data_IF_756596207491
#
_entry.id   IF_756596207491
#
_cell.length_a   1.000
_cell.length_b   1.000
_cell.length_c   1.000
_cell.angle_alpha   90.00
_cell.angle_beta   90.00
_cell.angle_gamma   90.00
#
_symmetry.space_group_name_H-M   'P 1'
#
loop_
_entity.id
_entity.type
_entity.pdbx_description
1 polymer ?
#
# COMPACT_ATOMS: atom_id res chain seq x y z
N UNK A 1 -45.68 78.14 12.87
CA UNK A 1 -46.84 78.32 14.15
C UNK A 1 -46.35 77.12 14.73
N UNK A 2 -45.98 76.84 15.95
CA UNK A 2 -45.72 75.77 17.02
C UNK A 2 -45.38 74.79 16.73
N UNK A 3 -44.16 73.84 17.32
CA UNK A 3 -43.87 73.76 18.67
C UNK A 3 -44.60 72.68 19.09
N UNK A 4 -43.89 71.15 18.86
CA UNK A 4 -43.95 70.43 20.21
C UNK A 4 -43.66 68.74 20.48
N UNK A 5 -42.13 69.84 21.22
CA UNK A 5 -41.60 68.70 21.92
C UNK A 5 -42.15 67.40 22.72
N UNK A 6 -41.50 66.26 22.67
CA UNK A 6 -42.06 65.12 23.23
C UNK A 6 -40.77 64.32 23.56
N UNK A 7 -39.63 64.46 24.32
CA UNK A 7 -38.70 63.40 24.70
C UNK A 7 -39.48 62.06 25.21
N UNK A 8 -38.82 61.28 24.91
CA UNK A 8 -39.07 60.08 25.59
C UNK A 8 -37.82 58.82 25.97
N UNK A 9 -37.52 59.17 27.27
CA UNK A 9 -36.35 58.56 27.76
C UNK A 9 -36.38 56.56 27.60
N UNK A 10 -35.22 56.55 27.17
CA UNK A 10 -35.27 54.89 26.87
C UNK A 10 -34.12 54.39 27.80
N UNK A 11 -34.37 53.81 28.92
CA UNK A 11 -33.47 53.16 29.66
C UNK A 11 -32.60 51.87 28.71
N UNK A 12 -31.42 52.21 29.47
CA UNK A 12 -30.28 51.30 28.76
C UNK A 12 -30.34 50.04 30.11
N UNK A 13 -30.95 49.11 29.70
CA UNK A 13 -30.55 47.74 30.40
C UNK A 13 -28.83 47.24 30.13
N UNK A 14 -28.10 47.27 31.02
CA UNK A 14 -26.37 46.46 30.68
C UNK A 14 -26.51 45.17 31.12
N UNK A 15 -26.88 44.67 30.20
CA UNK A 15 -26.58 43.01 29.49
C UNK A 15 -24.92 42.74 29.70
N UNK A 16 -24.25 42.49 31.18
CA UNK A 16 -23.02 41.95 31.09
C UNK A 16 -23.04 40.55 31.02
N UNK A 17 -22.78 39.77 29.67
CA UNK A 17 -22.70 39.10 28.93
C UNK A 17 -21.41 38.22 29.54
N UNK A 18 -20.96 38.05 30.67
CA UNK A 18 -20.02 37.18 31.13
C UNK A 18 -19.79 35.74 30.07
N UNK A 19 -18.74 36.26 29.25
CA UNK A 19 -17.74 35.52 28.23
C UNK A 19 -16.54 34.51 29.25
N UNK A 20 -17.39 33.93 29.96
CA UNK A 20 -16.33 32.96 30.72
C UNK A 20 -15.40 31.88 29.23
N UNK A 21 -14.31 32.41 28.68
CA UNK A 21 -13.53 32.19 27.82
C UNK A 21 -12.78 30.74 28.47
N UNK A 22 -13.49 29.74 28.01
CA UNK A 22 -12.70 28.47 27.75
C UNK A 22 -11.76 28.77 26.56
N UNK A 23 -10.33 29.36 26.48
CA UNK A 23 -9.42 28.69 25.71
C UNK A 23 -9.21 27.56 25.61
N UNK A 24 -9.90 26.30 25.32
CA UNK A 24 -9.16 24.90 25.02
C UNK A 24 -7.48 25.82 24.11
N UNK A 25 -6.81 25.38 24.50
CA UNK A 25 -5.49 25.20 24.18
C UNK A 25 -5.78 24.62 22.59
N UNK A 26 -5.31 25.01 21.47
CA UNK A 26 -5.37 24.87 20.15
C UNK A 26 -3.73 24.73 20.46
N UNK A 27 -4.09 22.65 20.62
CA UNK A 27 -2.88 21.42 20.22
C UNK A 27 -2.72 22.08 18.83
N UNK A 28 -0.94 22.77 18.70
CA UNK A 28 -0.99 22.57 17.16
C UNK A 28 -1.08 20.48 16.50
N UNK A 29 -1.83 20.74 15.43
CA UNK A 29 -2.09 20.23 14.49
C UNK A 29 -0.67 18.89 14.47
N UNK A 30 0.12 19.80 14.52
CA UNK A 30 1.94 19.12 14.10
C UNK A 30 3.03 18.84 14.80
N UNK A 31 2.58 19.18 15.93
CA UNK A 31 3.59 18.05 17.21
C UNK A 31 3.62 16.61 16.90
N UNK A 32 4.74 15.78 16.56
CA UNK A 32 4.84 14.83 17.01
C UNK A 32 4.87 14.22 18.33
N UNK A 33 4.24 13.57 19.12
CA UNK A 33 4.51 12.97 20.08
C UNK A 33 6.06 12.68 20.76
N UNK A 34 6.51 12.47 21.70
CA UNK A 34 8.10 12.47 22.27
C UNK A 34 8.36 10.75 21.35
N UNK A 35 10.08 10.81 20.62
CA UNK A 35 10.89 10.02 20.08
C UNK A 35 10.01 8.64 21.14
N UNK A 36 9.72 7.92 19.87
CA UNK A 36 9.02 6.23 20.14
C UNK A 36 9.83 5.51 19.45
N UNK A 37 10.97 4.54 20.09
CA UNK A 37 11.82 3.57 19.46
C UNK A 37 11.11 2.82 18.84
N UNK A 38 9.43 2.24 18.75
CA UNK A 38 8.82 1.36 17.52
C UNK A 38 8.43 2.23 16.54
N UNK A 39 7.98 3.14 16.89
CA UNK A 39 7.07 4.55 15.55
C UNK A 39 8.47 4.22 14.69
N UNK A 40 9.73 5.08 15.56
CA UNK A 40 10.71 5.77 14.50
C UNK A 40 11.88 4.58 14.12
N UNK A 41 11.39 2.96 14.40
CA UNK A 41 12.49 2.40 13.92
C UNK A 41 13.06 2.61 12.19
N UNK A 42 14.49 2.59 12.55
CA UNK A 42 14.88 2.33 11.79
C UNK A 42 15.34 0.95 10.87
N UNK A 43 14.93 0.28 9.81
CA UNK A 43 14.89 -1.03 8.90
C UNK A 43 16.38 -1.20 9.20
N UNK A 44 16.69 -2.65 9.17
CA UNK A 44 17.79 -3.37 9.07
C UNK A 44 18.28 -4.07 7.60
N UNK A 45 18.87 -4.24 7.15
CA UNK A 45 18.61 -5.23 6.19
C UNK A 45 18.66 -6.85 6.93
N UNK A 46 18.08 -7.58 6.18
CA UNK A 46 17.90 -9.04 7.33
C UNK A 46 17.14 -9.45 8.35
N UNK A 47 16.47 -8.44 8.49
CA UNK A 47 15.69 -8.30 10.09
C UNK A 47 14.45 -7.44 9.85
N UNK A 48 13.10 -8.13 9.94
CA UNK A 48 12.03 -8.18 9.78
C UNK A 48 11.63 -6.94 10.78
N UNK A 49 10.97 -5.26 11.07
CA UNK A 49 10.60 -4.51 11.77
C UNK A 49 9.51 -5.19 12.76
N UNK A 50 9.90 -4.59 14.07
CA UNK A 50 8.82 -5.26 15.05
C UNK A 50 7.68 -4.42 14.96
N UNK A 51 6.62 -5.54 15.70
CA UNK A 51 5.40 -4.92 15.36
C UNK A 51 4.65 -3.52 16.15
N UNK A 52 3.78 -2.56 15.04
CA UNK A 52 3.36 -1.84 15.21
C UNK A 52 4.42 -0.25 15.14
N UNK A 53 5.68 -0.61 14.40
CA UNK A 53 7.01 0.32 13.64
C UNK A 53 6.25 1.23 12.58
N UNK A 54 6.78 1.93 12.19
CA UNK A 54 6.33 3.13 11.53
C UNK A 54 4.97 3.97 11.85
N UNK A 55 4.55 4.27 11.02
CA UNK A 55 3.30 5.60 10.95
C UNK A 55 2.63 4.98 9.71
N UNK A 56 1.23 5.12 9.86
CA UNK A 56 0.54 5.08 8.72
C UNK A 56 0.25 6.40 8.08
N UNK A 57 0.39 6.15 6.91
CA UNK A 57 0.05 7.56 5.65
C UNK A 57 -0.90 7.49 4.69
N UNK A 58 -1.60 8.11 4.05
CA UNK A 58 -2.68 7.51 3.05
C UNK A 58 -2.92 9.00 2.16
N UNK A 59 -2.63 8.32 0.90
CA UNK A 59 -3.10 9.52 -0.22
C UNK A 59 -3.63 9.20 -1.77
N UNK A 60 -3.62 9.91 -2.55
CA UNK A 60 -3.63 9.50 -4.05
C UNK A 60 -2.56 8.57 -4.47
N UNK A 61 -1.81 7.70 -5.34
CA UNK A 61 -0.72 7.74 -5.88
C UNK A 61 -0.75 8.13 -7.22
N UNK A 62 -0.19 9.02 -7.14
CA UNK A 62 0.24 9.62 -8.48
C UNK A 62 1.25 9.62 -9.15
N UNK A 63 2.21 9.03 -8.73
CA UNK A 63 3.72 8.28 -9.51
C UNK A 63 3.73 6.95 -9.47
N UNK A 64 4.35 6.28 -9.95
CA UNK A 64 5.44 4.95 -9.60
C UNK A 64 6.65 5.04 -11.04
N UNK A 65 7.31 4.39 -10.07
CA UNK A 65 8.08 3.54 -11.00
C UNK A 65 8.71 2.29 -10.22
N UNK A 66 8.11 1.59 -10.86
CA UNK A 66 7.59 0.04 -10.90
C UNK A 66 9.07 -0.68 -10.79
N UNK A 67 10.46 -0.22 -11.80
CA UNK A 67 11.30 -1.05 -12.00
C UNK A 67 11.99 -0.93 -10.23
N UNK A 68 12.14 0.47 -9.94
CA UNK A 68 12.89 0.97 -8.57
C UNK A 68 11.88 0.69 -7.45
N UNK A 69 10.70 -0.05 -7.95
CA UNK A 69 9.59 -0.17 -7.08
C UNK A 69 9.16 1.37 -5.64
N UNK A 70 9.48 2.37 -6.34
CA UNK A 70 9.02 3.64 -5.68
C UNK A 70 7.54 3.83 -6.12
N UNK A 71 7.10 5.11 -5.36
CA UNK A 71 6.58 6.07 -6.03
C UNK A 71 5.97 7.51 -4.88
N UNK A 72 4.70 7.72 -5.28
CA UNK A 72 4.80 8.90 -4.35
C UNK A 72 2.79 9.32 -4.25
N UNK A 73 2.80 9.52 -3.13
CA UNK A 73 1.56 9.47 -2.41
C UNK A 73 0.96 11.41 -2.28
N UNK A 74 -0.35 11.32 -2.57
CA UNK A 74 -0.74 12.96 -2.51
C UNK A 74 -1.92 13.32 -1.43
N UNK A 75 -1.76 13.56 -0.16
CA UNK A 75 -3.02 13.72 0.61
C UNK A 75 -4.03 15.33 0.41
N UNK A 76 -5.11 14.91 0.14
CA UNK A 76 -5.20 16.29 -0.08
C UNK A 76 -5.92 17.34 1.22
N UNK A 77 -5.28 18.36 1.14
CA UNK A 77 -5.23 19.70 2.51
C UNK A 77 -6.00 20.75 2.04
N UNK A 78 -6.55 20.75 0.67
CA UNK A 78 -7.06 22.09 0.82
C UNK A 78 -6.28 22.76 -0.38
N UNK A 79 -5.07 22.50 -0.55
CA UNK A 79 -4.30 23.43 -1.60
C UNK A 79 -4.51 22.65 -2.77
N UNK A 80 -3.99 23.92 -3.66
CA UNK A 80 -4.13 23.49 -5.33
C UNK A 80 -2.93 22.64 -5.75
N UNK A 81 -2.03 22.53 -4.50
CA UNK A 81 -0.64 21.81 -5.05
C UNK A 81 -0.42 20.95 -3.23
N UNK A 82 -1.04 20.50 -2.74
CA UNK A 82 -0.57 19.51 -1.97
C UNK A 82 0.86 18.53 -1.71
N UNK A 83 1.79 18.66 -1.04
CA UNK A 83 3.02 18.61 -0.99
C UNK A 83 2.67 16.82 -1.44
N UNK A 84 3.86 16.19 -2.04
CA UNK A 84 4.06 14.69 -2.26
C UNK A 84 5.00 13.78 -1.14
N UNK A 85 4.25 12.93 -0.70
CA UNK A 85 4.95 11.79 -0.27
C UNK A 85 5.68 10.77 -0.78
N UNK A 86 7.07 11.21 -1.52
CA UNK A 86 7.54 10.07 -2.22
C UNK A 86 8.12 9.10 -1.30
N UNK A 87 8.43 7.91 -1.79
CA UNK A 87 8.75 6.58 -1.14
C UNK A 87 9.72 5.42 -2.00
N UNK A 88 10.03 5.12 -1.16
CA UNK A 88 10.26 3.71 -2.07
C UNK A 88 9.66 2.33 -0.96
N UNK A 89 9.75 1.44 -1.46
CA UNK A 89 8.97 -0.11 -1.02
C UNK A 89 10.46 -0.70 -0.30
N UNK A 90 9.90 -0.86 0.87
CA UNK A 90 11.19 -2.05 1.32
C UNK A 90 11.36 -3.47 0.47
N UNK A 91 12.49 -4.14 1.02
CA UNK A 91 12.69 -5.29 -0.49
C UNK A 91 11.25 -6.28 0.36
N UNK A 92 10.96 -6.42 1.84
CA UNK A 92 9.66 -7.36 1.78
C UNK A 92 8.39 -6.88 2.14
N UNK A 93 8.48 -5.43 1.29
CA UNK A 93 7.68 -4.21 1.28
C UNK A 93 6.40 -5.61 0.36
N UNK A 94 5.03 -5.39 0.98
CA UNK A 94 4.00 -5.98 0.60
C UNK A 94 2.78 -4.14 0.10
N UNK A 95 2.25 -5.14 -1.31
CA UNK A 95 1.13 -4.23 -1.72
C UNK A 95 -0.23 -5.20 -1.94
N UNK A 96 -1.32 -4.68 -1.88
CA UNK A 96 -2.43 -5.42 -1.83
C UNK A 96 -3.58 -4.00 -2.39
N UNK A 97 -4.19 -4.85 -3.36
CA UNK A 97 -5.06 -4.05 -4.51
C UNK A 97 -6.43 -5.12 -4.68
N UNK A 98 -7.87 -4.88 -4.48
CA UNK A 98 -8.97 -5.01 -3.91
C UNK A 98 -8.55 -6.31 -3.57
N UNK A 99 -8.17 -6.83 -2.45
CA UNK A 99 -7.75 -7.35 -1.34
C UNK A 99 -7.08 -8.85 -1.47
N UNK A 100 -6.32 -8.70 -2.60
CA UNK A 100 -5.31 -9.78 -3.30
C UNK A 100 -3.96 -9.03 -2.89
N UNK A 101 -2.73 -9.69 -3.37
CA UNK A 101 -1.47 -9.53 -3.05
C UNK A 101 -1.39 -8.83 -4.81
N UNK A 102 -0.62 -7.57 -4.89
CA UNK A 102 0.03 -7.09 -5.92
C UNK A 102 1.18 -6.71 -6.39
N UNK A 103 0.87 -5.79 -7.15
CA UNK A 103 2.76 -5.22 -7.30
C UNK A 103 2.26 -3.25 -7.62
N UNK A 104 3.14 -2.86 -7.51
CA UNK A 104 3.03 -1.51 -7.83
C UNK A 104 2.20 -1.04 -8.89
N UNK A 105 2.57 -1.76 -9.83
CA UNK A 105 2.52 -1.56 -11.50
C UNK A 105 1.08 -2.17 -11.78
N UNK A 106 0.54 -2.61 -11.05
CA UNK A 106 -1.20 -2.74 -10.86
C UNK A 106 -2.18 -1.93 -10.49
N UNK A 107 -1.39 -1.22 -9.93
CA UNK A 107 -2.25 0.33 -9.30
C UNK A 107 -2.58 1.42 -10.27
N UNK A 108 -3.53 1.46 -10.63
CA UNK A 108 -4.03 2.74 -11.27
C UNK A 108 -3.59 4.20 -10.32
N UNK A 109 -2.80 5.07 -11.31
CA UNK A 109 -2.53 6.45 -11.19
C UNK A 109 -3.99 6.98 -10.53
N UNK A 110 -3.84 7.74 -9.34
CA UNK A 110 -5.18 7.94 -8.84
C UNK A 110 -5.78 6.95 -8.04
N UNK A 111 -5.45 5.99 -7.79
CA UNK A 111 -5.78 4.89 -6.46
C UNK A 111 -5.17 5.96 -5.00
N UNK A 112 -6.44 6.17 -3.93
CA UNK A 112 -6.67 5.86 -2.80
C UNK A 112 -5.67 4.84 -2.15
N UNK A 113 -4.85 5.35 -1.36
CA UNK A 113 -4.06 4.22 -1.09
C UNK A 113 -3.43 4.40 0.53
N UNK A 114 -3.82 3.47 1.47
CA UNK A 114 -3.36 3.20 2.88
C UNK A 114 -2.04 2.69 2.94
N UNK A 115 -0.63 3.24 3.30
CA UNK A 115 0.82 3.05 4.13
C UNK A 115 0.87 2.49 5.34
N UNK A 116 1.23 1.73 5.46
CA UNK A 116 2.99 2.02 6.70
C UNK A 116 3.84 2.07 6.09
N UNK A 117 4.19 3.03 6.48
CA UNK A 117 5.91 3.88 6.51
C UNK A 117 7.09 3.83 7.25
N UNK A 118 7.98 3.35 7.34
CA UNK A 118 9.00 3.54 8.15
C UNK A 118 10.18 4.69 7.86
N UNK A 119 11.09 4.94 8.46
CA UNK A 119 12.22 5.96 8.15
C UNK A 119 13.06 4.74 7.15
N UNK A 120 14.19 5.64 6.58
CA UNK A 120 14.75 5.15 5.58
C UNK A 120 15.72 4.17 6.13
N UNK A 121 15.25 2.70 4.90
CA UNK A 121 16.34 1.73 5.00
C UNK A 121 17.42 1.54 5.50
N UNK A 122 18.28 1.35 6.52
CA UNK A 122 20.07 2.03 6.58
C UNK A 122 21.34 1.71 5.50
N UNK A 123 21.49 2.74 5.24
CA UNK A 123 22.62 2.67 3.73
C UNK A 123 21.74 3.51 2.56
N UNK A 124 20.22 3.38 2.76
CA UNK A 124 19.89 3.69 1.50
C UNK A 124 18.86 5.37 1.90
N UNK A 125 19.68 6.02 2.94
CA UNK A 125 19.07 7.15 3.57
C UNK A 125 18.73 8.51 2.28
N UNK A 126 19.77 8.14 1.14
CA UNK A 126 19.53 9.28 0.41
C UNK A 126 18.73 8.77 -1.06
N UNK A 127 18.52 7.31 -1.47
CA UNK A 127 17.55 7.32 -2.44
C UNK A 127 16.30 7.96 -2.60
N UNK A 128 15.96 8.19 -1.78
CA UNK A 128 14.81 8.95 -1.65
C UNK A 128 15.20 10.76 -1.55
N UNK A 129 14.96 11.10 -2.32
CA UNK A 129 15.10 12.71 -1.75
C UNK A 129 14.32 13.37 -0.60
N UNK A 130 15.10 13.75 0.69
CA UNK A 130 14.59 14.37 1.16
C UNK A 130 14.00 15.39 1.21
N UNK A 131 12.80 15.71 1.62
CA UNK A 131 12.03 17.24 2.09
C UNK A 131 12.76 17.91 2.41
N UNK A 132 12.89 19.47 2.37
CA UNK A 132 13.49 20.23 3.25
C UNK A 132 13.40 20.56 4.93
N UNK A 133 14.29 21.25 5.00
CA UNK A 133 14.21 21.36 7.32
C UNK A 133 13.04 21.85 7.41
N UNK A 134 12.91 22.91 6.37
CA UNK A 134 11.61 23.83 7.02
C UNK A 134 10.38 22.97 6.63
N UNK A 135 10.25 22.33 5.46
CA UNK A 135 9.03 20.95 5.11
C UNK A 135 9.14 19.55 6.44
N UNK A 136 9.86 18.82 6.90
CA UNK A 136 10.02 18.09 7.95
C UNK A 136 9.89 18.89 9.00
N UNK A 137 9.81 20.03 9.18
CA UNK A 137 9.64 21.21 10.19
C UNK A 137 7.57 20.91 10.95
N UNK A 138 7.23 21.53 9.25
CA UNK A 138 6.25 21.54 9.44
C UNK A 138 5.00 20.05 8.91
N UNK A 139 6.09 18.77 8.27
CA UNK A 139 5.71 17.75 7.94
C UNK A 139 6.29 16.61 7.81
N UNK A 140 6.37 16.46 9.64
CA UNK A 140 7.55 15.30 10.08
C UNK A 140 7.48 14.07 8.94
N UNK A 141 6.11 13.45 9.38
CA UNK A 141 5.70 12.30 8.35
C UNK A 141 6.24 12.39 7.41
N UNK A 142 6.86 13.51 6.80
CA UNK A 142 7.91 13.13 5.03
C UNK A 142 9.51 11.95 5.18
N UNK A 143 9.74 12.31 6.84
CA UNK A 143 10.98 11.38 7.27
C UNK A 143 10.70 9.68 7.08
N UNK A 144 9.29 9.67 6.59
CA UNK A 144 8.71 8.33 6.72
C UNK A 144 8.72 7.53 5.39
N UNK A 145 9.97 7.65 4.89
CA UNK A 145 9.15 7.08 3.11
C UNK A 145 9.75 6.25 2.49
N UNK A 146 10.28 5.33 3.80
CA UNK A 146 10.19 3.45 3.17
C UNK A 146 8.69 2.30 3.69
N UNK A 147 7.97 2.48 2.77
CA UNK A 147 6.64 1.54 2.28
C UNK A 147 7.24 -0.21 2.80
N UNK A 148 6.79 -0.51 4.44
CA UNK A 148 6.62 -1.68 4.27
C UNK A 148 4.96 -2.32 3.81
N UNK A 149 3.96 -1.37 3.94
CA UNK A 149 2.52 -2.10 3.20
C UNK A 149 1.69 -0.61 2.57
N UNK A 150 1.03 -1.28 1.41
CA UNK A 150 0.79 -0.23 0.95
C UNK A 150 -0.90 -1.12 0.25
N UNK A 151 -2.01 -0.16 0.13
CA UNK A 151 -3.33 -0.98 0.47
C UNK A 151 -4.41 -0.09 0.21
N UNK A 152 -5.51 -0.70 -1.47
CA UNK A 152 -6.23 0.39 -1.86
C UNK A 152 -7.20 0.18 -0.65
N UNK A 153 -8.23 0.93 -0.36
CA UNK A 153 -9.08 1.15 0.33
C UNK A 153 -10.43 -0.24 0.94
N UNK A 154 -10.45 -1.01 -0.13
CA UNK A 154 -10.88 -2.46 -0.43
C UNK A 154 -9.84 -3.02 0.85
N UNK A 155 -8.96 -3.40 -0.29
CA UNK A 155 -7.66 -3.98 0.99
C UNK A 155 -7.81 -3.76 2.40
N UNK A 156 -7.36 -2.25 2.62
CA UNK A 156 -7.76 -1.88 3.73
C UNK A 156 -8.25 -2.10 5.04
N UNK A 157 -9.47 -1.44 4.33
CA UNK A 157 -10.76 -1.73 5.48
C UNK A 157 -11.66 -3.52 5.57
N UNK A 158 -11.12 -4.56 4.40
CA UNK A 158 -11.47 -5.27 4.60
C UNK A 158 -10.59 -6.23 5.47
N UNK A 159 -9.63 -6.03 5.46
CA UNK A 159 -8.37 -6.28 6.50
C UNK A 159 -8.73 -6.42 7.51
N UNK A 160 -9.04 -5.30 8.02
CA UNK A 160 -9.87 -4.69 9.33
C UNK A 160 -10.72 -5.28 9.68
N UNK A 161 -11.73 -6.15 8.54
CA UNK A 161 -12.99 -6.46 8.99
C UNK A 161 -14.36 -5.55 8.88
N UNK A 162 -13.83 -5.13 8.17
CA UNK A 162 -14.74 -3.41 7.89
C UNK A 162 -15.22 -3.18 6.30
N UNK A 163 -16.79 -2.43 6.32
CA UNK A 163 -17.35 -2.53 5.46
C UNK A 163 -18.11 -0.98 5.65
N UNK A 164 -19.03 -0.51 4.66
CA UNK A 164 -19.83 0.90 4.24
C UNK A 164 -21.25 0.26 4.53
N UNK A 165 -22.12 0.91 5.19
CA UNK A 165 -24.00 0.75 4.89
C UNK A 165 -24.23 1.99 4.50
N UNK A 166 -24.39 2.08 3.13
CA UNK A 166 -25.41 2.90 2.63
C UNK A 166 -26.57 3.74 3.33
N UNK A 167 -26.21 4.40 3.30
CA UNK A 167 -27.71 6.04 4.19
C UNK A 167 -28.82 6.36 3.04
N UNK A 168 -27.96 6.22 1.77
CA UNK A 168 -28.65 7.36 1.07
C UNK A 168 -27.95 7.79 0.00
N UNK A 169 -28.60 8.78 -0.98
CA UNK A 169 -27.60 9.85 -2.13
C UNK A 169 -28.32 11.06 -1.50
N UNK A 170 -27.62 12.12 -1.74
CA UNK A 170 -27.95 13.57 -1.65
C UNK A 170 -27.41 14.58 -2.28
N UNK A 171 -27.59 15.84 -3.00
CA UNK A 171 -27.76 16.40 -3.89
C UNK A 171 -26.32 17.83 -2.48
N UNK A 172 -24.97 17.23 -2.96
CA UNK A 172 -24.20 18.22 -2.54
C UNK A 172 -24.64 19.76 -2.81
N UNK A 173 -24.47 20.86 -1.76
CA UNK A 173 -24.89 22.39 -1.77
C UNK A 173 -23.25 22.68 -2.19
N UNK A 174 -23.49 23.91 -3.31
CA UNK A 174 -22.40 24.98 -3.91
C UNK A 174 -23.09 25.12 -5.00
N UNK A 175 -21.49 25.42 -6.31
CA UNK A 175 -22.02 26.38 -7.31
C UNK A 175 -22.40 25.09 -8.04
N UNK A 176 -21.44 23.87 -7.83
CA UNK A 176 -21.55 22.70 -9.01
C UNK A 176 -21.88 21.91 -8.00
N UNK A 177 -23.39 21.45 -7.90
CA UNK A 177 -23.88 20.07 -6.80
C UNK A 177 -23.49 19.04 -7.23
N UNK A 178 -22.67 18.34 -6.50
CA UNK A 178 -22.21 16.99 -7.02
C UNK A 178 -23.49 15.91 -5.77
N UNK A 179 -23.76 14.40 -6.71
CA UNK A 179 -24.54 13.43 -5.89
C UNK A 179 -23.36 13.07 -4.70
N UNK A 180 -23.81 12.81 -3.75
CA UNK A 180 -22.81 12.30 -2.32
C UNK A 180 -23.52 10.90 -2.09
N UNK A 181 -22.37 9.97 -2.00
CA UNK A 181 -22.96 8.84 -1.34
C UNK A 181 -23.05 9.25 0.41
N UNK A 182 -24.17 9.14 0.99
CA UNK A 182 -23.99 8.95 2.46
C UNK A 182 -23.73 7.46 3.10
N UNK A 183 -22.79 7.58 4.06
CA UNK A 183 -22.33 6.25 4.10
C UNK A 183 -21.57 6.45 5.70
N UNK A 184 -22.25 5.28 6.19
CA UNK A 184 -21.71 5.22 7.77
C UNK A 184 -20.85 3.49 7.94
N UNK A 185 -19.80 3.93 8.33
CA UNK A 185 -18.85 2.42 8.70
C UNK A 185 -19.58 1.40 9.49
N UNK A 186 -19.00 -0.12 9.41
CA UNK A 186 -19.64 -1.10 9.45
C UNK A 186 -18.67 -1.70 9.98
N UNK A 187 -18.49 -2.30 10.92
CA UNK A 187 -17.02 -2.94 12.21
C UNK A 187 -16.25 -2.06 12.99
N UNK A 188 -15.05 -2.85 13.13
CA UNK A 188 -14.58 -1.88 14.49
C UNK A 188 -13.68 -0.28 13.68
N UNK A 189 -13.35 0.75 14.85
CA UNK A 189 -12.81 1.87 14.66
C UNK A 189 -11.22 1.50 13.87
N UNK A 190 -10.67 2.17 13.28
CA UNK A 190 -9.34 1.80 12.78
C UNK A 190 -8.27 3.03 12.51
N UNK A 191 -7.08 2.83 12.84
CA UNK A 191 -6.45 3.65 12.78
C UNK A 191 -6.16 3.86 11.30
N UNK A 192 -6.17 5.51 11.49
CA UNK A 192 -5.90 6.10 9.98
C UNK A 192 -7.20 5.81 9.03
N UNK A 193 -8.25 5.35 9.65
CA UNK A 193 -9.36 4.91 8.67
C UNK A 193 -10.47 5.72 8.96
N UNK A 194 -11.40 6.36 7.96
CA UNK A 194 -12.18 7.15 8.27
C UNK A 194 -13.47 5.87 9.30
N UNK A 195 -13.65 6.66 10.56
CA UNK A 195 -14.48 6.02 11.67
C UNK A 195 -16.14 6.94 12.31
N UNK A 196 -16.23 7.35 11.19
CA UNK A 196 -17.85 8.11 11.36
C UNK A 196 -18.49 7.89 10.07
N UNK A 197 -19.94 8.49 10.02
CA UNK A 197 -20.83 8.66 8.71
C UNK A 197 -19.53 9.70 8.23
N UNK A 198 -19.59 9.42 6.58
CA UNK A 198 -19.44 10.33 5.53
C UNK A 198 -20.09 10.02 4.25
N UNK A 199 -19.43 11.40 3.91
CA UNK A 199 -20.67 11.73 2.08
C UNK A 199 -18.76 11.20 1.24
N UNK A 200 -19.47 10.70 0.35
CA UNK A 200 -18.27 10.51 -0.79
C UNK A 200 -19.02 11.25 -1.89
N UNK A 201 -18.22 11.60 -2.94
CA UNK A 201 -18.64 12.08 -4.03
C UNK A 201 -18.78 11.00 -4.90
N UNK A 202 -19.71 11.22 -5.81
CA UNK A 202 -20.29 10.37 -7.13
C UNK A 202 -20.65 11.08 -8.36
N UNK A 203 -19.95 10.37 -9.44
CA UNK A 203 -20.53 10.87 -10.78
C UNK A 203 -20.52 10.18 -11.39
N UNK A 204 -20.34 10.45 -12.71
CA UNK A 204 -20.65 9.63 -14.37
C UNK A 204 -19.72 8.73 -14.14
N UNK A 205 -18.31 9.04 -13.89
CA UNK A 205 -17.01 8.44 -13.97
C UNK A 205 -16.86 7.22 -12.65
N UNK A 206 -18.14 7.52 -11.73
CA UNK A 206 -18.29 6.27 -10.93
C UNK A 206 -18.16 4.84 -10.87
N UNK A 207 -17.41 3.64 -10.96
CA UNK A 207 -18.15 2.74 -11.40
C UNK A 207 -18.73 1.84 -10.53
N UNK A 208 -20.39 1.29 -10.88
CA UNK A 208 -20.82 0.33 -9.72
C UNK A 208 -20.77 -0.58 -10.01
N UNK A 209 -20.75 -1.45 -9.69
CA UNK A 209 -20.79 -3.54 -9.93
C UNK A 209 -21.55 -4.20 -9.26
N UNK A 210 -22.32 -4.51 -9.93
CA UNK A 210 -23.36 -5.77 -9.14
C UNK A 210 -23.45 -7.02 -10.13
N UNK A 211 -23.33 -7.76 -9.67
CA UNK A 211 -23.51 -9.05 -10.31
C UNK A 211 -22.53 -9.70 -11.34
N UNK A 212 -21.17 -9.00 -11.20
CA UNK A 212 -19.99 -9.02 -11.85
C UNK A 212 -20.25 -7.86 -13.26
N UNK A 213 -21.30 -7.25 -13.34
CA UNK A 213 -21.98 -6.49 -14.30
C UNK A 213 -21.69 -4.72 -13.76
N UNK A 214 -21.31 -3.75 -14.85
CA UNK A 214 -21.54 -2.67 -14.54
C UNK A 214 -23.11 -2.02 -14.68
N UNK A 215 -23.68 -1.37 -13.10
CA UNK A 215 -24.52 -1.01 -13.04
C UNK A 215 -25.14 0.60 -13.16
N UNK A 216 -26.03 1.02 -13.28
CA UNK A 216 -26.18 2.57 -12.86
C UNK A 216 -26.19 2.99 -11.71
N UNK A 217 -26.42 4.21 -11.39
CA UNK A 217 -26.42 4.91 -10.65
C UNK A 217 -28.07 4.49 -9.28
N UNK A 218 -29.20 3.97 -9.88
CA UNK A 218 -30.52 3.66 -9.16
C UNK A 218 -30.57 2.24 -8.93
N UNK A 219 -29.08 1.67 -8.83
CA UNK A 219 -28.73 0.33 -8.05
C UNK A 219 -28.48 0.58 -6.62
N UNK A 220 -27.99 2.08 -6.13
CA UNK A 220 -27.27 2.58 -5.36
C UNK A 220 -28.87 2.42 -3.97
N UNK A 221 -28.73 1.62 -2.87
CA UNK A 221 -30.26 1.71 -2.45
C UNK A 221 -29.73 1.84 -1.14
N UNK A 222 -30.36 2.35 -0.05
CA UNK A 222 -30.22 2.67 1.42
C UNK A 222 -29.81 1.38 2.00
N UNK A 223 -29.65 0.80 2.73
CA UNK A 223 -29.32 -0.50 3.86
C UNK A 223 -28.11 -1.25 3.33
N UNK A 224 -27.88 -1.15 2.11
CA UNK A 224 -26.56 -1.90 1.31
C UNK A 224 -25.39 -1.79 2.04
N UNK A 225 -25.08 -2.93 2.26
CA UNK A 225 -23.46 -3.16 2.67
C UNK A 225 -22.44 -3.33 1.72
N UNK A 226 -21.66 -2.29 1.46
CA UNK A 226 -20.75 -2.26 0.15
C UNK A 226 -19.11 -2.26 0.57
N UNK A 227 -18.53 -2.32 -0.53
CA UNK A 227 -17.18 -1.87 -0.89
C UNK A 227 -16.93 -0.74 -1.71
N UNK A 228 -15.91 -0.03 -1.26
CA UNK A 228 -15.54 1.12 -2.34
C UNK A 228 -14.26 1.57 -2.41
N UNK A 229 -13.73 2.25 -3.57
CA UNK A 229 -12.16 2.68 -4.00
C UNK A 229 -12.53 4.11 -3.72
N UNK A 230 -11.59 4.96 -3.29
CA UNK A 230 -11.98 6.41 -3.02
C UNK A 230 -10.57 6.96 -4.20
N UNK A 231 -10.37 8.19 -4.01
CA UNK A 231 -9.52 9.03 -4.67
C UNK A 231 -9.94 10.58 -3.95
N UNK A 232 -8.58 11.25 -3.75
CA UNK A 232 -8.84 12.91 -3.33
C UNK A 232 -9.78 13.88 -4.49
N UNK A 233 -11.24 14.37 -4.08
CA UNK A 233 -11.81 15.07 -5.03
C UNK A 233 -11.38 16.71 -4.35
N UNK A 234 -11.86 17.71 -5.73
CA UNK A 234 -11.27 19.13 -5.36
C UNK A 234 -12.36 19.43 -3.24
N UNK A 235 -11.16 20.16 -3.09
CA UNK A 235 -11.80 20.78 -1.75
C UNK A 235 -12.05 19.74 -0.60
N UNK A 236 -10.96 18.81 -0.54
CA UNK A 236 -10.81 18.19 0.63
C UNK A 236 -11.52 16.88 0.54
N UNK A 237 -12.68 16.54 -0.56
CA UNK A 237 -13.80 15.59 -0.30
C UNK A 237 -13.03 14.27 -0.80
N UNK A 238 -13.64 13.39 -0.62
CA UNK A 238 -13.40 11.63 -1.11
C UNK A 238 -14.74 11.91 -2.15
N UNK A 239 -13.93 11.51 -3.30
CA UNK A 239 -15.12 10.84 -4.36
C UNK A 239 -14.64 9.01 -4.77
N UNK A 240 -15.76 8.87 -5.34
CA UNK A 240 -15.98 7.39 -5.02
C UNK A 240 -14.86 7.17 -6.78
N UNK A 241 -14.43 5.79 -6.48
CA UNK A 241 -13.98 5.76 -8.16
C UNK A 241 -14.31 4.28 -8.75
N UNK A 242 -14.83 3.37 -7.43
CA UNK A 242 -15.84 2.33 -7.66
C UNK A 242 -16.60 1.81 -6.29
N UNK A 243 -17.39 1.16 -6.84
CA UNK A 243 -18.31 0.80 -5.78
C UNK A 243 -19.09 -0.47 -5.94
N UNK A 244 -18.33 -1.47 -5.24
CA UNK A 244 -19.10 -2.64 -4.91
C UNK A 244 -20.46 -2.92 -4.20
N UNK A 245 -21.45 -3.43 -5.07
CA UNK A 245 -23.05 -3.89 -4.00
C UNK A 245 -22.80 -5.18 -3.88
N UNK A 246 -21.77 -5.99 -4.43
CA UNK A 246 -22.10 -7.34 -3.64
C UNK A 246 -20.81 -7.96 -3.55
N UNK A 247 -20.63 -9.17 -2.84
CA UNK A 247 -19.31 -10.05 -2.60
C UNK A 247 -18.94 -11.01 -3.85
N UNK A 248 -19.45 -11.17 -4.50
CA UNK A 248 -19.17 -11.81 -6.04
C UNK A 248 -18.63 -10.69 -7.04
N UNK A 249 -19.39 -9.49 -7.31
CA UNK A 249 -18.58 -8.67 -8.24
C UNK A 249 -17.04 -8.05 -7.43
N UNK A 250 -16.98 -7.96 -6.14
CA UNK A 250 -15.19 -8.06 -5.83
C UNK A 250 -14.32 -8.98 -6.05
N UNK A 251 -15.17 -10.06 -5.32
CA UNK A 251 -14.15 -11.52 -5.81
C UNK A 251 -14.02 -11.55 -6.95
N UNK A 252 -14.76 -11.62 -8.11
CA UNK A 252 -14.34 -11.39 -9.02
C UNK A 252 -13.18 -10.26 -9.58
N UNK A 253 -13.03 -9.53 -9.19
CA UNK A 253 -11.77 -8.00 -9.34
C UNK A 253 -10.44 -8.82 -8.84
N UNK A 254 -10.84 -9.41 -7.32
CA UNK A 254 -9.77 -10.20 -6.15
C UNK A 254 -9.04 -11.72 -6.94
N UNK A 255 -9.64 -12.19 -7.58
CA UNK A 255 -8.78 -13.23 -8.23
C UNK A 255 -8.69 -12.81 -9.46
N UNK A 256 -8.88 -12.27 -10.26
CA UNK A 256 -8.03 -10.99 -11.53
C UNK A 256 -7.26 -10.86 -11.05
N UNK A 257 -6.64 -9.93 -10.06
CA UNK A 257 -5.59 -9.77 -9.64
C UNK A 257 -4.94 -10.30 -8.48
N UNK A 258 -5.38 -11.89 -8.39
CA UNK A 258 -4.84 -12.67 -7.63
C UNK A 258 -3.59 -13.67 -8.76
N UNK A 259 -4.72 -13.97 -9.98
CA UNK A 259 -3.73 -14.19 -10.92
C UNK A 259 -3.31 -13.50 -11.49
N UNK A 260 -3.01 -12.32 -11.50
CA UNK A 260 -1.71 -11.31 -12.13
C UNK A 260 -0.68 -11.28 -11.52
N UNK A 261 -0.97 -11.45 -9.85
CA UNK A 261 0.22 -11.61 -8.98
C UNK A 261 1.17 -12.96 -9.42
N UNK A 262 0.00 -14.40 -9.18
CA UNK A 262 0.37 -15.50 -9.11
C UNK A 262 1.60 -15.80 -11.04
N UNK A 263 1.03 -15.19 -11.80
CA UNK A 263 1.89 -15.28 -12.68
C UNK A 263 3.20 -14.56 -12.93
N UNK A 264 3.44 -13.08 -11.93
CA UNK A 264 4.19 -12.16 -12.23
C UNK A 264 5.20 -13.07 -10.73
N UNK A 265 4.77 -13.44 -10.04
CA UNK A 265 5.99 -14.21 -8.77
C UNK A 265 6.35 -15.23 -9.41
N UNK A 266 5.49 -16.45 -9.94
CA UNK A 266 5.91 -17.45 -10.81
C UNK A 266 7.22 -17.47 -11.69
N UNK A 267 7.01 -16.15 -12.58
CA UNK A 267 7.97 -15.41 -13.63
C UNK A 267 9.28 -15.41 -13.11
N UNK A 268 9.63 -14.75 -11.70
CA UNK A 268 9.99 -14.12 -10.99
C UNK A 268 10.81 -14.48 -9.76
N UNK A 269 10.22 -15.70 -9.60
CA UNK A 269 10.51 -16.19 -8.38
C UNK A 269 10.37 -15.85 -6.75
N UNK A 270 10.01 -16.45 -5.87
CA UNK A 270 9.46 -16.07 -4.58
C UNK A 270 10.62 -15.31 -3.83
N UNK A 271 10.77 -14.42 -3.11
CA UNK A 271 11.80 -13.54 -2.33
C UNK A 271 11.43 -13.90 -0.64
N UNK A 272 12.92 -13.94 -0.53
CA UNK A 272 13.30 -14.09 0.68
C UNK A 272 14.58 -13.86 1.30
N UNK A 273 14.77 -13.42 2.59
CA UNK A 273 16.15 -12.96 3.32
C UNK A 273 16.97 -14.19 3.43
N UNK A 274 18.64 -14.45 3.36
CA UNK A 274 19.20 -14.88 3.62
C UNK A 274 19.42 -14.83 5.18
N UNK A 275 19.37 -15.67 5.92
CA UNK A 275 19.82 -15.72 7.11
C UNK A 275 21.13 -15.96 7.64
N UNK A 276 21.22 -17.03 7.27
CA UNK A 276 22.87 -17.90 7.19
C UNK A 276 23.18 -18.21 6.28
N UNK A 277 24.72 -18.58 6.26
CA UNK A 277 25.41 -19.00 5.18
C UNK A 277 26.93 -19.85 5.59
N UNK A 278 26.83 -21.56 5.39
CA UNK A 278 27.78 -21.71 5.82
C UNK A 278 28.54 -22.64 4.50
N UNK A 279 29.94 -22.05 4.26
CA UNK A 279 30.45 -22.48 2.89
C UNK A 279 31.00 -23.60 2.99
N UNK A 280 31.17 -24.77 2.01
CA UNK A 280 32.15 -26.05 2.27
C UNK A 280 33.23 -26.18 1.94
N UNK A 281 33.89 -26.69 1.99
CA UNK A 281 35.52 -26.50 0.97
C UNK A 281 35.47 -27.06 -0.17
N UNK A 282 34.49 -27.96 -0.45
CA UNK A 282 34.14 -28.28 -1.49
C UNK A 282 33.79 -26.96 -3.00
N UNK A 283 33.24 -26.13 -2.32
CA UNK A 283 32.34 -24.97 -3.40
C UNK A 283 31.23 -25.13 -2.97
N UNK A 284 30.23 -26.08 -2.54
CA UNK A 284 29.10 -26.15 -2.19
C UNK A 284 28.86 -25.35 -0.65
N UNK A 285 27.48 -25.29 -0.07
CA UNK A 285 27.69 -24.43 1.11
C UNK A 285 26.05 -25.28 1.79
N UNK A 286 25.57 -24.70 3.09
CA UNK A 286 24.18 -24.74 3.52
C UNK A 286 24.02 -23.32 3.56
N UNK A 287 22.31 -22.86 3.61
CA UNK A 287 22.02 -21.65 3.64
C UNK A 287 20.33 -21.55 4.47
N UNK A 288 20.28 -21.02 4.73
CA UNK A 288 19.01 -20.42 6.36
C UNK A 288 18.09 -19.48 5.66
N UNK A 289 16.90 -19.05 5.39
CA UNK A 289 16.09 -18.43 4.71
C UNK A 289 14.81 -18.35 5.47
N UNK A 290 14.99 -16.84 5.32
CA UNK A 290 12.78 -16.59 5.76
C UNK A 290 12.41 -15.81 4.62
N UNK A 291 10.78 -16.56 3.81
CA UNK A 291 10.69 -15.95 2.98
C UNK A 291 9.66 -14.91 3.48
N UNK A 292 9.82 -13.90 2.12
CA UNK A 292 9.04 -12.71 2.59
C UNK A 292 7.40 -12.86 2.63
N UNK A 293 6.58 -11.87 2.99
CA UNK A 293 5.24 -11.85 3.20
C UNK A 293 4.33 -11.47 2.62
N UNK A 294 3.06 -11.46 2.48
CA UNK A 294 2.53 -10.84 1.13
C UNK A 294 2.17 -11.49 -0.03
N UNK A 295 2.63 -12.66 -0.16
CA UNK A 295 2.55 -13.40 -1.21
C UNK A 295 1.35 -14.29 -1.02
N UNK A 296 0.94 -14.70 -2.36
CA UNK A 296 -0.45 -15.50 -2.53
C UNK A 296 -0.49 -17.20 -1.63
N UNK A 297 -1.07 -17.31 -0.70
CA UNK A 297 -1.00 -18.75 -0.03
C UNK A 297 -0.41 -20.07 -0.87
N UNK A 298 -0.80 -20.01 -2.48
CA UNK A 298 -0.66 -21.05 -2.96
C UNK A 298 0.92 -21.11 -2.89
N UNK A 299 2.11 -19.91 -3.54
CA UNK A 299 3.43 -20.15 -3.66
C UNK A 299 3.50 -20.61 -2.20
N UNK A 300 3.36 -20.23 -1.22
CA UNK A 300 4.20 -20.73 0.01
C UNK A 300 3.78 -22.45 -0.19
N UNK A 301 2.32 -22.52 -0.47
CA UNK A 301 2.04 -24.13 -0.44
C UNK A 301 3.03 -25.19 -1.65
N UNK A 302 3.31 -24.78 -2.78
CA UNK A 302 3.86 -25.01 -3.85
C UNK A 302 5.25 -24.97 -3.29
N UNK A 303 6.29 -24.30 -2.60
CA UNK A 303 7.91 -24.00 -2.06
C UNK A 303 7.59 -25.41 -0.96
N UNK A 304 6.60 -25.14 -0.12
CA UNK A 304 6.48 -26.58 0.89
C UNK A 304 6.81 -27.82 -0.04
N UNK A 305 5.96 -28.21 -0.91
CA UNK A 305 5.87 -29.20 -2.00
C UNK A 305 7.03 -29.66 -1.88
N UNK A 306 8.15 -28.46 -2.65
CA UNK A 306 9.39 -28.78 -3.55
C UNK A 306 10.31 -29.40 -2.89
N UNK A 307 10.96 -30.69 -2.55
CA UNK A 307 11.82 -30.83 -2.07
C UNK A 307 13.10 -30.86 -2.62
N UNK A 308 13.05 -29.78 -3.73
CA UNK A 308 14.81 -29.43 -4.41
C UNK A 308 14.48 -28.18 -4.85
N UNK A 309 13.62 -26.98 -4.59
CA UNK A 309 13.63 -25.86 -4.89
C UNK A 309 15.07 -25.22 -5.81
N UNK A 310 14.72 -24.32 -6.41
CA UNK A 310 16.04 -23.45 -7.28
C UNK A 310 16.47 -22.64 -6.96
N UNK A 311 17.56 -21.94 -6.62
CA UNK A 311 17.88 -20.53 -5.48
C UNK A 311 18.30 -19.44 -6.53
N UNK A 312 18.45 -18.54 -6.50
CA UNK A 312 18.99 -17.72 -7.14
C UNK A 312 19.11 -16.65 -6.47
N UNK A 313 20.73 -15.52 -6.61
CA UNK A 313 20.59 -13.80 -6.16
C UNK A 313 19.40 -13.57 -6.79
N UNK A 314 19.26 -12.41 -6.19
CA UNK A 314 18.25 -11.66 -6.31
C UNK A 314 18.51 -9.69 -7.03
N UNK A 315 18.69 -10.02 -7.68
CA UNK A 315 18.52 -8.64 -9.02
C UNK A 315 17.27 -8.67 -10.23
N UNK A 316 16.82 -7.81 -9.59
CA UNK A 316 15.06 -7.63 -10.77
C UNK A 316 15.74 -7.20 -11.47
N UNK A 317 16.27 -6.92 -12.81
CA UNK A 317 15.90 -6.19 -13.37
C UNK A 317 15.70 -7.15 -15.03
N UNK A 318 15.09 -6.46 -16.09
CA UNK A 318 14.84 -7.13 -17.05
C UNK A 318 15.65 -8.31 -17.18
N UNK A 319 17.41 -7.96 -17.57
CA UNK A 319 18.71 -8.67 -17.82
C UNK A 319 18.70 -10.11 -16.64
N UNK A 320 18.04 -9.94 -15.47
CA UNK A 320 18.05 -10.89 -14.47
C UNK A 320 16.37 -12.01 -14.74
N UNK A 321 16.05 -11.96 -15.06
CA UNK A 321 14.71 -12.96 -15.60
C UNK A 321 15.41 -13.68 -16.26
N UNK A 322 15.91 -14.05 -16.96
CA UNK A 322 16.57 -14.81 -17.80
C UNK A 322 17.84 -15.32 -16.75
N UNK A 323 18.48 -14.78 -16.13
CA UNK A 323 19.45 -15.23 -15.14
C UNK A 323 18.75 -16.06 -13.83
N UNK A 324 17.62 -15.67 -13.58
CA UNK A 324 16.89 -16.39 -12.29
C UNK A 324 16.57 -17.98 -13.14
N UNK A 325 16.01 -18.06 -14.44
CA UNK A 325 16.08 -19.17 -14.90
C UNK A 325 16.72 -20.33 -15.24
N UNK A 326 17.83 -19.51 -15.87
CA UNK A 326 19.09 -20.08 -16.87
C UNK A 326 19.96 -20.27 -15.26
N UNK A 327 20.53 -19.77 -14.31
CA UNK A 327 21.45 -19.64 -13.39
C UNK A 327 21.10 -19.91 -11.79
N UNK A 328 19.61 -20.12 -11.90
CA UNK A 328 19.12 -20.64 -10.51
C UNK A 328 19.48 -21.68 -10.24
N UNK A 329 20.55 -21.96 -9.03
CA UNK A 329 21.16 -23.36 -8.32
C UNK A 329 20.09 -24.30 -7.71
N UNK A 330 19.73 -25.33 -8.12
CA UNK A 330 19.25 -26.26 -7.54
C UNK A 330 19.68 -26.41 -6.27
N UNK A 331 19.32 -26.96 -5.17
CA UNK A 331 19.21 -27.22 -3.35
C UNK A 331 18.43 -28.32 -3.08
N UNK A 332 18.59 -28.76 -2.26
CA UNK A 332 17.86 -30.38 -1.59
C UNK A 332 17.28 -28.89 0.01
N UNK A 333 16.10 -29.35 0.35
CA UNK A 333 15.73 -28.61 1.60
C UNK A 333 15.95 -29.79 2.58
N UNK A 334 16.23 -29.12 3.56
CA UNK A 334 16.64 -30.08 4.96
C UNK A 334 15.76 -29.89 5.73
N UNK A 335 15.42 -28.74 6.08
CA UNK A 335 14.31 -27.65 7.07
C UNK A 335 13.22 -26.74 6.78
N UNK A 336 11.90 -26.95 7.09
CA UNK A 336 11.27 -26.40 7.54
C UNK A 336 10.35 -26.26 8.39
N UNK A 337 10.07 -24.73 8.74
CA UNK A 337 9.58 -24.39 9.84
C UNK A 337 8.71 -23.02 9.37
N UNK A 338 7.40 -22.44 10.44
CA UNK A 338 6.36 -22.06 10.05
C UNK A 338 6.35 -21.31 11.49
N UNK A 339 6.01 -20.13 11.63
CA UNK A 339 5.76 -19.13 12.52
C UNK A 339 4.54 -19.01 12.36
N UNK A 340 3.23 -19.42 13.58
CA UNK A 340 1.62 -18.11 12.84
C UNK A 340 1.53 -17.31 13.40
N UNK A 341 3.18 -16.60 13.82
CA UNK A 341 2.52 -14.61 14.30
C UNK A 341 4.07 -14.18 14.04
N UNK A 342 3.96 -13.96 12.63
CA UNK A 342 5.42 -13.45 11.72
C UNK A 342 5.10 -12.52 11.78
N UNK A 343 6.13 -11.27 12.30
CA UNK A 343 6.68 -9.41 12.13
C UNK A 343 5.95 -9.77 10.69
N UNK A 344 5.56 -7.97 10.79
CA UNK A 344 5.07 -7.71 9.19
C UNK A 344 5.97 -7.81 8.22
N UNK A 345 6.29 -8.12 6.91
CA UNK A 345 6.73 -8.34 5.91
C UNK A 345 7.33 -9.97 6.09
N UNK A 346 6.96 -10.47 7.29
CA UNK A 346 7.69 -11.82 6.99
C UNK A 346 6.49 -12.72 6.13
N UNK A 347 6.55 -14.26 5.79
CA UNK A 347 5.39 -15.31 5.80
C UNK A 347 6.14 -16.05 6.88
N UNK A 348 6.19 -15.91 7.93
CA UNK A 348 6.73 -16.33 8.57
C UNK A 348 7.32 -17.99 9.15
N UNK A 349 7.63 -18.33 7.52
CA UNK A 349 8.45 -19.65 6.84
C UNK A 349 9.98 -18.95 6.72
N UNK A 350 10.33 -20.47 7.59
CA UNK A 350 12.05 -20.21 7.11
C UNK A 350 12.54 -21.61 6.94
N UNK A 351 13.49 -22.06 5.77
CA UNK A 351 13.47 -22.91 5.61
C UNK A 351 15.30 -23.21 5.44
N UNK A 352 16.10 -23.94 5.59
CA UNK A 352 17.35 -24.78 5.69
C UNK A 352 17.46 -25.32 3.90
N UNK A 353 18.43 -24.95 3.43
CA UNK A 353 18.72 -25.75 1.81
C UNK A 353 20.51 -26.04 1.53
N UNK A 354 20.64 -27.47 0.96
CA UNK A 354 22.44 -27.61 0.91
C UNK A 354 21.98 -26.77 -0.54
N UNK A 355 23.26 -26.76 -0.83
CA UNK A 355 23.21 -26.06 -1.88
C UNK A 355 24.83 -26.83 -3.16
N UNK A 356 24.89 -27.43 -3.70
CA UNK A 356 26.06 -27.78 -4.98
C UNK A 356 27.24 -26.89 -4.90
N UNK A 357 26.24 -25.32 -4.97
CA UNK A 357 27.77 -24.34 -5.26
C UNK A 357 26.86 -23.02 -4.77
N UNK A 358 27.40 -22.15 -4.16
CA UNK A 358 27.21 -20.87 -3.52
C UNK A 358 27.25 -19.94 -4.67
N UNK A 359 26.45 -19.20 -4.83
CA UNK A 359 26.51 -17.71 -5.81
C UNK A 359 27.58 -16.68 -5.06
N UNK A 360 27.93 -15.90 -5.38
CA UNK A 360 28.16 -14.51 -4.74
C UNK A 360 27.14 -13.58 -3.92
N UNK A 361 25.97 -13.74 -4.28
CA UNK A 361 24.82 -13.13 -3.87
C UNK A 361 24.39 -13.63 -2.74
N UNK A 362 25.00 -14.85 -1.94
CA UNK A 362 24.20 -15.59 -1.04
C UNK A 362 25.23 -15.35 0.00
N UNK A 363 24.68 -14.24 0.87
CA UNK A 363 25.09 -13.56 2.18
C UNK A 363 24.04 -13.30 2.82
N UNK A 364 24.50 -13.29 3.96
CA UNK A 364 23.30 -12.84 5.45
C UNK A 364 23.05 -11.65 4.88
N UNK A 365 21.47 -11.29 4.82
CA UNK A 365 20.74 -9.96 4.90
C UNK A 365 20.48 -9.40 3.16
N UNK A 366 20.93 -10.37 2.41
CA UNK A 366 20.36 -10.59 0.95
C UNK A 366 19.47 -10.65 0.37
N UNK A 367 18.38 -10.33 -0.09
CA UNK A 367 17.32 -10.98 -1.29
C UNK A 367 18.02 -12.34 -2.52
N UNK A 368 17.16 -13.50 -2.01
CA UNK A 368 17.14 -14.43 -2.91
C UNK A 368 16.14 -14.56 -3.00
N UNK A 369 15.65 -15.63 -4.37
CA UNK A 369 14.60 -16.25 -4.65
C UNK A 369 14.51 -17.74 -5.33
N UNK A 370 13.30 -18.31 -4.54
CA UNK A 370 13.08 -19.26 -4.73
C UNK A 370 12.23 -20.46 -6.05
N UNK A 371 12.20 -20.77 -6.51
CA UNK A 371 11.54 -21.57 -7.45
C UNK A 371 11.01 -22.97 -7.15
N UNK A 372 9.57 -22.92 -6.60
CA UNK A 372 8.97 -24.62 -6.87
C UNK A 372 8.83 -25.37 -8.36
N UNK A 373 8.10 -25.86 -8.05
CA UNK A 373 7.94 -27.07 -8.65
C UNK A 373 7.02 -26.32 -10.25
N UNK A 374 6.06 -25.08 -9.90
CA UNK A 374 5.81 -24.17 -11.46
C UNK A 374 6.40 -24.39 -12.63
N UNK A 375 5.86 -24.57 -13.08
CA UNK A 375 6.54 -24.30 -14.87
C UNK A 375 6.40 -23.19 -15.21
N UNK A 376 7.72 -22.55 -15.57
CA UNK A 376 8.07 -21.02 -16.20
C UNK A 376 6.80 -20.72 -16.82
N UNK A 377 6.53 -19.05 -16.00
CA UNK A 377 5.65 -18.62 -16.88
C UNK A 377 6.16 -17.48 -17.41
N UNK A 378 5.94 -17.31 -19.08
CA UNK A 378 6.55 -16.25 -19.37
C UNK A 378 5.32 -15.05 -19.52
N UNK A 379 5.73 -13.65 -19.01
CA UNK A 379 5.17 -12.50 -19.24
C UNK A 379 4.77 -12.06 -20.30
N UNK A 380 3.92 -11.98 -20.76
CA UNK A 380 3.11 -10.86 -22.09
C UNK A 380 4.26 -9.54 -21.89
N UNK A 381 4.61 -8.94 -23.09
CA UNK A 381 5.40 -8.14 -23.11
C UNK A 381 5.26 -6.84 -22.44
N UNK A 382 3.87 -5.98 -22.95
CA UNK A 382 3.46 -5.58 -21.96
C UNK A 382 3.49 -5.40 -20.43
N UNK A 383 3.37 -6.60 -20.06
CA UNK A 383 4.23 -7.01 -18.60
C UNK A 383 5.30 -7.08 -17.93
N UNK A 384 6.10 -7.13 -19.03
CA UNK A 384 8.11 -7.32 -18.71
C UNK A 384 8.16 -5.90 -18.18
N UNK A 385 8.68 -5.92 -17.14
CA UNK A 385 9.72 -4.27 -16.34
C UNK A 385 10.94 -4.16 -17.16
N UNK A 386 11.29 -3.15 -17.45
CA UNK A 386 12.41 -2.98 -19.23
C UNK A 386 12.74 -1.37 -18.57
N UNK A 387 14.24 -1.40 -18.82
CA UNK A 387 14.54 -0.53 -18.75
C UNK A 387 14.23 0.42 -20.70
N UNK A 388 14.33 1.96 -20.50
CA UNK A 388 14.17 2.02 -22.17
C UNK A 388 14.69 1.81 -23.14
N UNK A 389 16.02 1.84 -22.97
CA UNK A 389 17.60 0.74 -23.66
C UNK A 389 16.86 -0.45 -23.32
N UNK A 390 16.45 -1.16 -22.90
CA UNK A 390 16.01 -2.60 -22.94
C UNK A 390 15.10 -2.61 -23.88
N UNK A 391 14.02 -1.84 -24.27
CA UNK A 391 12.70 -1.42 -24.73
C UNK A 391 13.36 -1.85 -26.01
N UNK A 392 14.04 -1.20 -26.88
CA UNK A 392 14.27 -0.63 -27.98
C UNK A 392 14.67 -1.96 -28.46
N UNK A 393 15.52 -2.83 -27.35
CA UNK A 393 16.56 -4.02 -28.27
C UNK A 393 15.63 -4.77 -28.17
N UNK A 394 14.67 -5.08 -26.75
CA UNK A 394 13.66 -6.27 -27.30
C UNK A 394 12.30 -6.04 -28.24
N UNK A 395 12.16 -4.79 -28.62
CA UNK A 395 11.14 -5.04 -29.78
C UNK A 395 12.14 -5.03 -30.78
N UNK A 396 13.42 -5.12 -31.15
CA UNK A 396 13.81 -5.49 -31.98
C UNK A 396 14.10 -6.99 -32.08
N UNK A 397 13.91 -7.87 -31.26
CA UNK A 397 13.70 -9.17 -31.15
C UNK A 397 12.77 -9.60 -30.78
N UNK A 398 11.83 -9.12 -31.49
CA UNK A 398 10.17 -9.73 -31.87
C UNK A 398 10.35 -9.83 -33.15
N UNK A 399 11.46 -11.17 -33.70
CA UNK A 399 10.92 -11.57 -35.04
C UNK A 399 10.04 -12.59 -35.36
N UNK A 400 9.56 -12.94 -36.43
CA UNK A 400 7.84 -13.16 -36.54
C UNK A 400 7.79 -14.46 -36.20
#
# INVERSE_FOLDING_TARGET
MMKGSLRRCLNWMTLCVMASGWSCPAQSPDAWPEEDPIRDHVPVLGVFPPEGAGIHFHGDLMVIDPMNRRGGLRKGDGTTQPPRHYFAMLPYGMVHYHGAPADLRDIPIGTHMHGRFLLPLQGEEETIPKPAEDQLKRHPQGAYNHAILLEDDVSFYQRHGRSWKILGTEQGGGPAPRLKLSVEPVGPAVEGGINKAALFDIDEATRIWKNRQLVGMDEIQAGLEVQVNLTWGPFESLATTDIWLDPESLEAFREIQRQRHLRLIRSRFLPGWVNEVTNHDTGGGEMSLTLFGGMDPLLYKEIKQAENPKISDAHVTLRTWRYHQEFAVPSQRTHWQENEDPPLGSSGIELKVTLPQMLDGFRPGQVVRLKGHWTYVLLPFDEWLMEPEDFEQASRMRLP
#
